data_IF_956115779895
#
_entry.id   IF_956115779895
#
_cell.length_a   1.000
_cell.length_b   1.000
_cell.length_c   1.000
_cell.angle_alpha   90.00
_cell.angle_beta   90.00
_cell.angle_gamma   90.00
#
_symmetry.space_group_name_H-M   'P 1'
#
loop_
_entity.id
_entity.type
_entity.pdbx_description
1 polymer ?
#
# COMPACT_ATOMS: atom_id res chain seq x y z
N UNK A 1 0.69 -10.88 8.17
CA UNK A 1 0.50 -9.69 7.75
C UNK A 1 0.03 -9.45 6.27
N UNK A 2 0.57 -9.99 5.36
CA UNK A 2 -0.67 -9.74 4.11
C UNK A 2 -1.82 -10.42 3.89
N UNK A 3 -2.51 -11.42 5.08
CA UNK A 3 -3.67 -11.30 5.36
C UNK A 3 -4.68 -10.35 5.70
N UNK A 4 -3.78 -9.18 6.76
CA UNK A 4 -4.49 -8.61 7.57
C UNK A 4 -4.62 -7.22 6.97
N UNK A 5 -3.92 -6.77 6.21
CA UNK A 5 -3.62 -5.62 4.92
C UNK A 5 -5.14 -6.25 4.26
N UNK A 6 -5.10 -7.38 3.90
CA UNK A 6 -6.33 -7.93 2.75
C UNK A 6 -7.80 -8.15 3.31
N UNK A 7 -7.69 -8.39 4.97
CA UNK A 7 -9.20 -8.11 5.82
C UNK A 7 -9.19 -6.58 5.73
N UNK A 8 -8.68 -6.10 6.28
CA UNK A 8 -8.86 -4.38 6.33
C UNK A 8 -9.10 -3.58 5.16
N UNK A 9 -8.64 -4.07 3.30
CA UNK A 9 -9.06 -3.42 2.55
C UNK A 9 -10.79 -3.56 2.38
N UNK A 10 -11.06 -5.34 2.80
CA UNK A 10 -12.04 -6.11 2.49
C UNK A 10 -13.26 -5.09 3.09
N UNK A 11 -13.14 -5.05 4.72
CA UNK A 11 -13.71 -4.14 5.74
C UNK A 11 -14.10 -3.11 5.28
N UNK A 12 -12.89 -2.07 4.74
CA UNK A 12 -13.27 -1.02 4.08
C UNK A 12 -14.08 -0.78 2.79
N UNK A 13 -13.90 -1.50 1.91
CA UNK A 13 -15.23 -2.21 0.89
C UNK A 13 -16.12 -2.11 1.11
N UNK A 14 -16.41 -3.10 2.28
CA UNK A 14 -17.91 -3.51 2.22
C UNK A 14 -18.46 -2.23 3.27
N UNK A 15 -17.72 -2.00 4.33
CA UNK A 15 -18.50 -0.52 4.73
C UNK A 15 -18.92 0.49 4.05
N UNK A 16 -17.99 1.25 2.63
CA UNK A 16 -18.11 1.84 1.58
C UNK A 16 -19.38 1.50 0.53
N UNK A 17 -18.95 0.01 0.65
CA UNK A 17 -20.38 -0.31 -0.16
C UNK A 17 -22.12 0.15 0.11
N UNK A 18 -21.35 -0.34 1.86
CA UNK A 18 -23.12 -0.39 2.56
C UNK A 18 -23.52 1.32 2.94
N UNK A 19 -22.11 2.19 2.78
CA UNK A 19 -22.56 3.60 2.77
C UNK A 19 -23.30 3.68 1.40
N UNK A 20 -23.10 3.43 0.09
CA UNK A 20 -23.82 3.45 -0.68
C UNK A 20 -25.30 3.03 -0.88
N UNK A 21 -25.62 1.38 0.05
CA UNK A 21 -26.59 0.99 0.31
C UNK A 21 -27.64 1.88 1.09
N UNK A 22 -27.32 2.34 2.05
CA UNK A 22 -27.92 3.30 3.08
C UNK A 22 -28.50 4.60 2.45
N UNK A 23 -27.27 5.36 1.30
CA UNK A 23 -27.52 6.57 0.68
C UNK A 23 -28.88 6.99 0.09
N UNK A 24 -30.08 6.40 -0.21
CA UNK A 24 -30.96 6.07 -0.88
C UNK A 24 -32.12 6.75 0.41
N UNK A 25 -31.72 5.90 1.77
CA UNK A 25 -33.26 6.40 2.99
C UNK A 25 -32.33 7.31 3.76
N UNK A 26 -31.20 7.72 3.78
CA UNK A 26 -30.17 8.29 4.70
C UNK A 26 -28.73 9.04 3.89
N UNK A 27 -29.36 10.08 3.49
CA UNK A 27 -28.37 10.55 2.22
C UNK A 27 -26.79 10.93 3.43
N UNK A 28 -26.93 11.75 4.66
CA UNK A 28 -25.92 12.00 5.34
C UNK A 28 -25.20 11.19 6.31
N UNK A 29 -25.83 9.86 6.50
CA UNK A 29 -25.32 8.85 7.12
C UNK A 29 -24.71 8.53 6.38
N UNK A 30 -25.25 8.10 5.12
CA UNK A 30 -24.17 7.53 3.47
C UNK A 30 -23.23 8.09 3.04
N UNK A 31 -23.12 9.31 3.04
CA UNK A 31 -22.05 10.17 2.65
C UNK A 31 -20.98 10.36 3.58
N UNK A 32 -21.42 10.28 4.57
CA UNK A 32 -20.27 10.28 6.12
C UNK A 32 -19.63 8.72 5.96
N UNK A 33 -20.31 7.89 5.88
CA UNK A 33 -19.72 6.37 5.84
C UNK A 33 -18.90 6.54 5.00
N UNK A 34 -19.06 6.80 3.29
CA UNK A 34 -18.33 6.57 2.33
C UNK A 34 -16.75 7.69 2.86
N UNK A 35 -17.04 8.41 3.36
CA UNK A 35 -15.94 9.59 3.39
C UNK A 35 -15.17 9.14 4.47
N UNK A 36 -15.71 8.34 5.91
CA UNK A 36 -14.74 7.57 6.12
C UNK A 36 -13.61 6.58 6.42
N UNK A 37 -14.83 5.78 5.22
CA UNK A 37 -13.89 4.80 4.65
C UNK A 37 -12.84 4.83 3.50
N UNK A 38 -13.40 5.96 2.83
CA UNK A 38 -12.09 6.27 1.73
C UNK A 38 -10.93 7.28 2.75
N UNK A 39 -11.27 7.76 4.09
CA UNK A 39 -9.93 8.63 4.85
C UNK A 39 -9.06 7.70 5.54
N UNK A 40 -9.96 6.51 5.78
CA UNK A 40 -9.72 5.28 6.74
C UNK A 40 -8.70 4.58 5.46
N UNK A 41 -9.06 4.24 4.04
CA UNK A 41 -8.27 3.77 3.20
C UNK A 41 -6.85 4.56 2.69
N UNK A 42 -7.10 5.85 2.78
CA UNK A 42 -5.83 6.57 2.50
C UNK A 42 -4.91 6.70 3.86
N UNK A 43 -5.72 6.90 4.74
CA UNK A 43 -4.62 7.63 6.11
C UNK A 43 -4.13 6.48 6.99
N UNK A 44 -4.80 5.08 6.53
CA UNK A 44 -4.79 3.39 7.56
C UNK A 44 -4.31 2.57 6.91
N UNK A 45 -4.80 2.39 5.38
CA UNK A 45 -4.78 1.42 4.81
C UNK A 45 -3.52 1.31 3.68
N UNK A 46 -2.95 2.59 3.05
CA UNK A 46 -2.02 2.94 2.79
C UNK A 46 -0.91 2.68 2.83
N UNK A 47 -0.42 3.82 3.81
CA UNK A 47 0.91 3.33 4.74
C UNK A 47 1.29 2.49 5.41
N UNK A 48 0.18 1.45 5.88
CA UNK A 48 0.04 -0.02 6.29
C UNK A 48 0.71 -0.94 5.60
N UNK A 49 0.06 -0.58 3.93
CA UNK A 49 0.73 -1.39 2.80
C UNK A 49 2.32 -1.17 2.64
N UNK A 50 2.52 0.41 2.31
CA UNK A 50 3.82 0.51 2.02
C UNK A 50 4.61 -0.03 3.53
N UNK A 51 4.56 0.01 4.36
CA UNK A 51 5.23 -0.38 5.97
C UNK A 51 5.57 -2.41 5.64
N UNK A 52 4.60 -2.42 4.45
CA UNK A 52 4.77 -4.08 4.94
C UNK A 52 5.38 -4.64 3.35
N UNK A 53 5.28 -3.72 2.64
CA UNK A 53 5.70 -3.83 1.07
C UNK A 53 7.06 -3.59 1.74
N UNK A 54 8.03 -2.40 2.17
CA UNK A 54 9.27 -2.20 2.53
C UNK A 54 9.63 -3.12 3.09
N UNK A 55 9.19 -4.46 4.12
CA UNK A 55 9.48 -5.11 5.37
C UNK A 55 10.78 -5.55 4.64
N UNK A 56 11.03 -6.31 3.51
CA UNK A 56 12.36 -6.83 2.61
C UNK A 56 13.06 -6.42 2.21
N UNK A 57 12.80 -4.94 1.43
CA UNK A 57 13.81 -4.01 0.53
C UNK A 57 14.56 -3.10 1.66
N UNK A 58 15.78 -3.49 1.64
CA UNK A 58 16.72 -2.41 1.94
C UNK A 58 17.19 -1.51 1.16
N UNK A 59 16.95 -0.48 2.04
CA UNK A 59 17.00 1.08 1.16
C UNK A 59 18.34 1.09 0.73
N UNK A 60 19.60 0.70 1.50
CA UNK A 60 20.95 0.65 0.84
C UNK A 60 20.91 -0.01 -0.33
N UNK A 61 20.46 -0.96 -0.87
CA UNK A 61 20.41 -1.42 -2.12
C UNK A 61 19.97 -1.00 -3.18
N UNK A 62 19.40 0.42 -2.70
CA UNK A 62 18.60 0.97 -3.75
C UNK A 62 19.25 2.63 -3.97
N UNK A 63 20.45 2.52 -2.95
CA UNK A 63 21.27 4.04 -3.16
C UNK A 63 22.64 3.84 -4.27
N UNK A 64 22.99 4.44 -4.52
CA UNK A 64 24.33 4.86 -5.31
C UNK A 64 25.69 5.27 -4.76
N UNK A 65 25.84 4.21 -3.90
CA UNK A 65 27.24 3.98 -3.18
C UNK A 65 28.07 3.86 -4.23
N UNK A 66 29.11 3.66 -4.11
CA UNK A 66 30.61 3.26 -4.61
C UNK A 66 30.32 1.80 -4.89
N UNK A 67 30.20 0.86 -3.57
CA UNK A 67 29.96 -0.10 -3.32
C UNK A 67 29.20 -1.13 -4.50
N UNK A 68 27.85 -0.49 -4.91
CA UNK A 68 26.43 -0.52 -5.30
C UNK A 68 26.97 -0.52 -7.16
N UNK A 69 27.95 0.38 -7.38
CA UNK A 69 28.21 0.81 -8.96
C UNK A 69 29.29 0.26 -9.17
N UNK A 70 30.30 -0.41 -7.87
CA UNK A 70 31.27 -1.58 -8.48
C UNK A 70 30.77 -2.96 -8.71
N UNK A 71 29.80 -3.02 -7.85
CA UNK A 71 28.96 -4.54 -8.14
C UNK A 71 28.35 -4.36 -9.41
N UNK A 72 27.88 -3.47 -9.81
CA UNK A 72 27.05 -3.21 -11.37
C UNK A 72 28.09 -3.68 -12.44
N UNK A 73 28.68 -2.76 -11.97
CA UNK A 73 30.06 -3.11 -13.31
C UNK A 73 30.84 -4.19 -13.04
N UNK A 74 31.14 -5.04 -11.95
CA UNK A 74 31.57 -6.50 -12.24
C UNK A 74 31.06 -7.49 -12.70
N UNK A 75 29.52 -7.07 -12.33
CA UNK A 75 28.61 -7.99 -12.76
C UNK A 75 28.67 -7.65 -14.52
N UNK A 76 28.57 -6.71 -15.20
CA UNK A 76 28.78 -6.13 -16.69
C UNK A 76 29.60 -6.71 -17.45
N UNK A 77 31.16 -6.95 -17.02
CA UNK A 77 32.06 -7.67 -17.03
C UNK A 77 32.26 -8.90 -17.37
N UNK A 78 31.62 -9.60 -16.43
CA UNK A 78 31.62 -10.88 -15.87
C UNK A 78 30.77 -11.56 -17.06
N UNK A 79 30.12 -10.72 -17.66
CA UNK A 79 28.53 -10.77 -18.12
C UNK A 79 29.11 -11.28 -19.92
N UNK A 80 30.32 -10.55 -20.60
CA UNK A 80 31.06 -10.36 -21.25
C UNK A 80 31.95 -11.39 -22.06
N UNK A 81 32.87 -12.15 -21.16
CA UNK A 81 33.30 -13.10 -21.12
C UNK A 81 32.47 -14.47 -21.23
#
# INVERSE_FOLDING_TARGET
MRIVLIILFLLIVASVAFGFYIKPEDYRTGEFCIGIGISALFFLWMPLFIYHRWRKRNFKDYMLTKENIDKMRQEGDNKKL
#
